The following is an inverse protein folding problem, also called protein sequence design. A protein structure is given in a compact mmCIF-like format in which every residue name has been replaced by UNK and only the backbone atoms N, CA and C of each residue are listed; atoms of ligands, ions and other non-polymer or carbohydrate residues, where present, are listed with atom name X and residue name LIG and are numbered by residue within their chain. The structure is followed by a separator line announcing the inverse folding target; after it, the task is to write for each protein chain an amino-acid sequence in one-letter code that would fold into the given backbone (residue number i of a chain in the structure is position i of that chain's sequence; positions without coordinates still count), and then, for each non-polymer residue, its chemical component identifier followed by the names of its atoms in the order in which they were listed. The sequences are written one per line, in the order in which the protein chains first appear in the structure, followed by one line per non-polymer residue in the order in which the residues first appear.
data_IF_689251705586
#
_entry.id   IF_689251705586
#
_cell.length_a   1.000
_cell.length_b   1.000
_cell.length_c   1.000
_cell.angle_alpha   90.00
_cell.angle_beta   90.00
_cell.angle_gamma   90.00
#
_symmetry.space_group_name_H-M   'P 1'
#
loop_
_entity.id
_entity.type
_entity.pdbx_description
1 polymer ?
#
# COMPACT_ATOMS: atom_id res chain seq x y z
N UNK A 1 -0.19 11.86 -2.19
CA UNK A 1 0.68 11.16 -2.38
C UNK A 1 0.52 9.70 -1.53
N UNK A 2 0.32 8.51 -2.12
CA UNK A 2 -0.03 7.15 -1.60
C UNK A 2 1.08 6.16 -2.08
N UNK A 3 1.83 5.22 -1.36
CA UNK A 3 2.35 4.83 -1.94
C UNK A 3 2.15 2.65 -1.72
N UNK A 4 2.38 2.11 -2.52
CA UNK A 4 1.89 0.55 -2.55
C UNK A 4 3.61 0.05 -3.33
N UNK A 5 4.00 -0.80 -2.43
CA UNK A 5 5.32 -1.93 -2.47
C UNK A 5 4.85 -3.12 -2.74
N UNK A 6 5.48 -4.06 -3.11
CA UNK A 6 5.74 -5.09 -3.12
C UNK A 6 7.14 -6.30 -2.95
N UNK A 7 7.72 -6.88 -2.30
CA UNK A 7 8.98 -7.29 -2.87
C UNK A 7 8.46 -8.93 -1.89
N UNK A 8 9.51 -10.05 -2.56
CA UNK A 8 9.05 -11.12 -2.32
C UNK A 8 10.55 -11.32 -1.58
N UNK A 9 11.25 -10.63 -1.15
CA UNK A 9 12.42 -10.84 0.20
C UNK A 9 11.35 -10.08 1.66
N UNK A 10 11.47 -11.10 2.66
CA UNK A 10 10.42 -10.68 3.72
C UNK A 10 11.02 -9.55 4.74
N UNK A 11 12.77 -9.46 4.63
CA UNK A 11 14.09 -8.32 4.93
C UNK A 11 13.69 -7.65 4.56
N UNK A 12 13.68 -7.38 3.12
CA UNK A 12 13.40 -6.08 2.11
C UNK A 12 11.90 -5.46 2.67
N UNK A 13 10.85 -6.08 2.26
CA UNK A 13 9.57 -5.69 2.56
C UNK A 13 9.42 -5.06 3.99
N UNK A 14 10.19 -5.87 5.47
CA UNK A 14 10.32 -5.17 6.47
C UNK A 14 11.06 -3.67 6.76
N UNK A 15 12.07 -3.78 5.92
CA UNK A 15 13.15 -2.70 6.16
C UNK A 15 12.21 -1.70 5.29
N UNK A 16 11.66 -1.60 3.99
CA UNK A 16 10.71 -0.88 3.37
C UNK A 16 9.35 -0.36 4.36
N UNK A 17 8.85 -1.06 5.28
CA UNK A 17 7.97 -0.86 6.47
C UNK A 17 8.26 -0.18 7.13
N UNK A 18 9.62 0.05 7.99
CA UNK A 18 10.03 0.57 9.08
C UNK A 18 10.24 1.90 8.10
N UNK A 19 11.15 1.90 7.33
CA UNK A 19 11.27 2.85 6.67
C UNK A 19 10.39 4.52 5.95
N UNK A 20 9.12 3.71 5.97
CA UNK A 20 8.07 4.44 5.35
C UNK A 20 6.91 5.03 6.12
N UNK A 21 7.12 3.99 7.30
CA UNK A 21 6.54 4.14 8.70
C UNK A 21 7.52 5.64 9.41
N UNK A 22 8.59 5.59 9.40
CA UNK A 22 9.46 6.28 9.82
C UNK A 22 9.55 8.06 9.68
N UNK A 23 8.84 7.90 7.91
CA UNK A 23 9.36 9.01 7.32
C UNK A 23 7.92 9.37 7.15
N UNK A 24 6.71 9.27 7.70
CA UNK A 24 5.17 9.61 7.94
C UNK A 24 4.93 9.27 6.34
N UNK A 25 5.23 8.42 5.95
CA UNK A 25 4.81 8.05 4.59
C UNK A 25 3.42 7.03 4.79
N UNK A 26 2.52 7.44 4.24
CA UNK A 26 1.07 6.65 4.23
C UNK A 26 1.23 5.51 3.00
N UNK A 27 1.11 4.28 3.09
CA UNK A 27 1.25 3.52 2.25
C UNK A 27 0.90 1.65 2.92
N UNK A 28 0.96 1.06 1.98
CA UNK A 28 1.40 -0.52 2.30
C UNK A 28 2.32 -1.08 1.91
N UNK A 29 2.99 -2.38 2.30
CA UNK A 29 3.72 -2.81 2.16
C UNK A 29 3.23 -4.07 1.59
N UNK A 30 4.03 -5.17 0.57
CA UNK A 30 3.03 -6.87 0.66
C UNK A 30 4.49 -7.51 0.77
N UNK A 31 3.99 -8.43 1.08
CA UNK A 31 5.37 -9.66 0.67
C UNK A 31 4.08 -10.23 -0.17
N UNK A 32 5.10 -10.48 -1.70
CA UNK A 32 4.83 -11.37 -2.66
C UNK A 32 5.23 -10.89 -3.58
N UNK A 33 4.83 -11.84 -5.07
CA UNK A 33 5.53 -11.70 -6.41
C UNK A 33 4.86 -10.89 -7.18
N UNK A 34 5.52 -9.83 -7.31
CA UNK A 34 5.02 -8.37 -8.28
C UNK A 34 4.78 -8.91 -10.15
N UNK A 35 5.27 -9.90 -10.27
CA UNK A 35 4.65 -10.30 -11.68
C UNK A 35 3.73 -11.27 -11.77
N UNK A 36 3.76 -12.19 -10.72
CA UNK A 36 2.25 -12.99 -10.75
C UNK A 36 1.21 -12.23 -10.20
N UNK A 37 1.09 -11.21 -9.43
CA UNK A 37 0.54 -10.40 -8.58
C UNK A 37 0.21 -11.07 -7.35
N UNK A 38 1.04 -11.97 -7.20
CA UNK A 38 0.45 -12.66 -5.90
C UNK A 38 1.14 -11.87 -4.72
N UNK A 39 0.13 -11.83 -3.65
CA UNK A 39 -0.31 -11.30 -2.13
C UNK A 39 -0.04 -11.77 -1.06
N UNK A 40 0.56 -12.06 -0.44
CA UNK A 40 1.12 -13.00 1.05
C UNK A 40 0.77 -12.28 2.06
N UNK A 41 1.03 -11.18 2.14
CA UNK A 41 0.93 -10.35 3.11
C UNK A 41 1.04 -9.31 2.84
N UNK A 42 -0.12 -8.29 3.38
CA UNK A 42 -0.30 -6.63 3.31
C UNK A 42 -0.18 -6.06 4.77
N UNK A 43 0.97 -5.24 5.21
CA UNK A 43 1.36 -4.12 5.96
C UNK A 43 1.36 -3.00 5.31
N UNK A 44 -0.02 -2.24 6.54
CA UNK A 44 0.07 -0.64 6.08
C UNK A 44 0.39 0.41 7.17
N UNK A 45 1.22 1.07 6.81
CA UNK A 45 2.10 1.64 7.92
C UNK A 45 1.03 2.81 8.31
N UNK A 46 1.55 3.19 9.89
CA UNK A 46 0.83 4.25 10.75
C UNK A 46 0.06 4.78 10.36
N UNK A 47 0.69 5.48 9.07
CA UNK A 47 0.24 7.02 8.60
C UNK A 47 -0.76 6.73 7.56
N UNK A 48 -1.25 5.39 6.74
CA UNK A 48 -2.16 4.71 6.27
C UNK A 48 -3.37 4.72 7.09
N UNK A 49 -3.75 4.89 8.56
CA UNK A 49 -4.68 5.08 9.46
C UNK A 49 -4.95 6.58 9.92
N UNK A 50 -4.22 6.96 10.30
CA UNK A 50 -3.99 8.59 10.66
C UNK A 50 -4.22 8.87 9.59
N UNK A 51 -4.03 9.30 8.28
CA UNK A 51 -4.69 9.99 7.17
C UNK A 51 -6.18 9.33 6.41
N UNK A 52 -6.86 8.32 7.18
CA UNK A 52 -7.97 7.99 6.86
C UNK A 52 -7.68 7.60 5.59
N UNK A 53 -6.84 6.71 5.06
CA UNK A 53 -6.56 6.46 3.47
C UNK A 53 -7.52 5.77 3.11
N UNK A 54 -8.08 4.35 3.74
CA UNK A 54 -9.19 3.62 3.36
C UNK A 54 -10.33 4.07 2.80
N UNK A 55 -10.90 5.49 3.02
CA UNK A 55 -11.62 6.23 2.76
C UNK A 55 -11.51 6.99 1.26
N UNK A 56 -10.25 7.70 1.27
CA UNK A 56 -9.72 8.27 0.36
C UNK A 56 -9.58 7.82 -1.20
N UNK A 57 -9.15 6.32 -0.58
CA UNK A 57 -8.52 5.37 -1.54
C UNK A 57 -10.11 5.14 -2.57
N UNK A 58 -11.25 4.57 -1.40
CA UNK A 58 -12.72 4.43 -1.84
C UNK A 58 -13.03 5.50 -2.90
N UNK A 59 -13.01 6.39 -2.65
CA UNK A 59 -13.59 7.10 -2.92
C UNK A 59 -13.05 7.39 -4.54
N UNK A 60 -11.52 7.53 -4.98
CA UNK A 60 -11.39 7.12 -6.00
C UNK A 60 -11.46 5.43 -7.12
N UNK A 61 -11.41 4.54 -6.31
CA UNK A 61 -11.87 4.03 -7.00
C UNK A 61 -13.19 3.51 -7.90
N UNK A 62 -14.60 4.57 -6.91
CA UNK A 62 -15.65 4.56 -7.81
C UNK A 62 -15.74 5.40 -8.66
N UNK A 63 -14.51 7.06 -8.77
CA UNK A 63 -14.45 7.67 -9.84
C UNK A 63 -14.15 6.83 -10.98
N UNK A 64 -13.12 6.18 -10.98
CA UNK A 64 -12.92 4.88 -12.03
C UNK A 64 -13.57 4.20 -12.80
N UNK A 65 -14.63 3.67 -12.53
CA UNK A 65 -15.71 2.88 -12.15
C UNK A 65 -16.57 3.85 -13.10
N UNK A 66 -17.08 4.92 -12.51
CA UNK A 66 -17.73 6.05 -13.14
C UNK A 66 -17.49 6.30 -14.36
N UNK A 67 -16.04 6.61 -14.96
CA UNK A 67 -15.57 6.88 -16.33
C UNK A 67 -15.38 5.52 -17.27
N UNK A 68 -15.46 4.74 -16.77
CA UNK A 68 -15.39 3.42 -18.09
C UNK A 68 -16.90 2.67 -18.22
N UNK A 69 -17.88 3.29 -18.21
CA UNK A 69 -19.50 3.29 -18.47
C UNK A 69 -19.40 4.48 -19.42
#
# INVERSE_FOLDING_TARGET
MWVSCVDMDVVAASMAYIQLSLLGIPGEVVIGNALTNERHRVMYTPVHWLGNWPCRLSKNRKQYEVQTV
#
